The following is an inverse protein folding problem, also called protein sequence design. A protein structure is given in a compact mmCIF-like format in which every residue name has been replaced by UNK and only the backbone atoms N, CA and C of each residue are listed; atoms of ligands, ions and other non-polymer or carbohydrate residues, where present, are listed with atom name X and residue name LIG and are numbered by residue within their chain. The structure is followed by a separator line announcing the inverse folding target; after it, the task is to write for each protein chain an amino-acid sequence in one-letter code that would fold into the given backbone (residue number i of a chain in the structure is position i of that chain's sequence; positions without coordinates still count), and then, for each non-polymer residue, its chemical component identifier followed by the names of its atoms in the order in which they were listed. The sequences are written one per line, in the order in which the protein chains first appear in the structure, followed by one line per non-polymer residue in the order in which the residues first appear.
data_IF_270346559705
#
_entry.id   IF_270346559705
#
_cell.length_a   1.000
_cell.length_b   1.000
_cell.length_c   1.000
_cell.angle_alpha   90.00
_cell.angle_beta   90.00
_cell.angle_gamma   90.00
#
_symmetry.space_group_name_H-M   'P 1'
#
loop_
_entity.id
_entity.type
_entity.pdbx_description
1 polymer ?
#
# COMPACT_ATOMS: atom_id res chain seq x y z
N UNK A 1 -71.99 -6.23 -42.47
CA UNK A 1 -71.72 -7.31 -43.16
C UNK A 1 -69.70 -7.39 -43.52
N UNK A 2 -68.89 -8.95 -43.43
CA UNK A 2 -67.65 -8.46 -43.15
C UNK A 2 -67.47 -9.94 -42.74
N UNK A 3 -67.79 -10.97 -43.85
CA UNK A 3 -67.05 -12.85 -43.58
C UNK A 3 -65.33 -12.40 -44.22
N UNK A 4 -64.89 -13.15 -43.90
CA UNK A 4 -63.22 -13.63 -44.44
C UNK A 4 -62.15 -13.68 -43.31
N UNK A 5 -61.35 -14.80 -43.33
CA UNK A 5 -61.49 -16.24 -43.17
C UNK A 5 -59.94 -16.60 -42.86
N UNK A 6 -60.50 -18.56 -42.59
CA UNK A 6 -59.16 -18.93 -42.59
C UNK A 6 -58.18 -19.15 -42.30
N UNK A 7 -57.63 -19.80 -40.67
CA UNK A 7 -56.24 -20.46 -39.94
C UNK A 7 -55.36 -21.28 -41.05
N UNK A 8 -54.59 -21.79 -41.45
CA UNK A 8 -53.87 -22.21 -39.99
C UNK A 8 -52.22 -22.51 -40.39
N UNK A 9 -51.65 -23.30 -39.02
CA UNK A 9 -50.75 -24.55 -38.05
C UNK A 9 -49.74 -23.42 -38.45
N UNK A 10 -49.11 -23.64 -36.72
CA UNK A 10 -48.21 -24.56 -36.41
C UNK A 10 -46.96 -24.53 -36.05
N UNK A 11 -45.92 -24.69 -34.81
CA UNK A 11 -44.92 -25.65 -34.62
C UNK A 11 -44.42 -25.58 -33.06
N UNK A 12 -44.42 -26.40 -32.05
CA UNK A 12 -43.77 -26.56 -31.02
C UNK A 12 -43.52 -26.17 -30.23
N UNK A 13 -44.73 -26.87 -28.92
CA UNK A 13 -43.44 -27.94 -27.86
C UNK A 13 -42.30 -27.34 -26.92
N UNK A 14 -42.30 -26.46 -25.98
CA UNK A 14 -41.43 -27.04 -25.21
C UNK A 14 -41.77 -26.82 -23.28
N UNK A 15 -41.77 -27.39 -22.62
CA UNK A 15 -41.54 -27.07 -21.32
C UNK A 15 -40.17 -27.83 -20.60
N UNK A 16 -39.17 -25.97 -19.89
CA UNK A 16 -38.10 -26.32 -19.68
C UNK A 16 -37.97 -25.38 -18.38
N UNK A 17 -38.41 -25.41 -17.51
CA UNK A 17 -37.67 -25.97 -16.44
C UNK A 17 -36.96 -25.02 -15.94
N UNK A 18 -37.18 -24.75 -14.72
CA UNK A 18 -36.15 -23.76 -13.62
C UNK A 18 -35.14 -24.19 -13.14
N UNK A 19 -34.18 -23.56 -13.83
CA UNK A 19 -32.94 -23.70 -13.67
C UNK A 19 -32.29 -22.52 -13.10
N UNK A 20 -32.11 -22.29 -11.82
CA UNK A 20 -31.37 -21.51 -11.40
C UNK A 20 -30.11 -21.51 -11.63
N UNK A 21 -29.25 -20.02 -12.12
CA UNK A 21 -27.85 -20.53 -12.56
C UNK A 21 -27.46 -18.76 -12.21
N UNK A 22 -26.34 -19.19 -11.75
CA UNK A 22 -24.82 -18.59 -10.94
C UNK A 22 -25.05 -17.12 -11.60
N UNK A 23 -25.05 -15.72 -10.86
CA UNK A 23 -25.12 -14.64 -11.64
C UNK A 23 -23.38 -14.64 -11.17
N UNK A 24 -22.30 -15.24 -11.98
CA UNK A 24 -21.12 -14.75 -11.86
C UNK A 24 -20.56 -13.23 -12.73
N UNK A 25 -20.64 -12.48 -11.95
CA UNK A 25 -20.39 -11.25 -12.43
C UNK A 25 -19.18 -11.22 -12.34
N UNK A 26 -18.51 -11.51 -13.45
CA UNK A 26 -16.85 -11.41 -13.97
C UNK A 26 -17.15 -10.02 -14.65
N UNK A 27 -16.69 -9.14 -13.59
CA UNK A 27 -16.22 -7.91 -13.36
C UNK A 27 -14.57 -7.70 -14.15
N UNK A 28 -14.84 -8.16 -15.81
CA UNK A 28 -13.95 -7.61 -16.44
C UNK A 28 -13.86 -6.76 -16.00
N UNK A 29 -12.33 -5.69 -15.17
CA UNK A 29 -11.85 -4.57 -15.10
C UNK A 29 -10.73 -4.63 -15.95
N UNK A 30 -11.19 -4.02 -17.64
CA UNK A 30 -10.92 -3.82 -18.52
C UNK A 30 -9.55 -2.37 -18.57
N UNK A 31 -10.16 -1.79 -17.48
CA UNK A 31 -9.31 -0.56 -17.15
C UNK A 31 -7.76 -1.19 -16.70
N UNK A 32 -7.37 -1.10 -17.99
CA UNK A 32 -5.52 -0.53 -18.08
C UNK A 32 -5.00 -0.56 -16.60
N UNK A 33 -4.14 -1.52 -16.13
CA UNK A 33 -3.05 -1.25 -15.23
C UNK A 33 -2.60 -0.45 -15.90
N UNK A 34 -2.23 0.87 -15.95
CA UNK A 34 -1.08 1.78 -15.91
C UNK A 34 -0.64 1.45 -14.96
N UNK A 35 0.13 0.16 -14.97
CA UNK A 35 1.71 0.41 -14.00
C UNK A 35 2.09 1.60 -13.86
N UNK A 36 2.07 1.68 -12.41
CA UNK A 36 1.94 3.33 -12.31
C UNK A 36 3.76 3.01 -11.86
N UNK A 37 4.55 3.66 -13.01
CA UNK A 37 6.11 4.00 -12.91
C UNK A 37 6.02 4.71 -12.40
N UNK A 38 5.81 5.04 -10.74
CA UNK A 38 6.54 5.29 -9.71
C UNK A 38 7.48 4.60 -9.76
N UNK A 39 8.42 4.71 -10.47
CA UNK A 39 9.81 4.11 -10.57
C UNK A 39 10.22 5.09 -9.30
N UNK A 40 9.84 3.98 -8.34
CA UNK A 40 10.47 4.05 -6.59
C UNK A 40 11.71 3.30 -6.98
N UNK A 41 13.07 4.04 -7.90
CA UNK A 41 13.60 3.47 -8.17
C UNK A 41 14.23 2.55 -6.54
N UNK A 42 14.77 1.72 -6.65
CA UNK A 42 14.79 1.17 -5.35
C UNK A 42 16.95 1.64 -5.46
N UNK A 43 16.44 2.68 -4.47
CA UNK A 43 17.65 3.49 -4.29
C UNK A 43 18.70 2.67 -3.80
N UNK A 44 19.99 2.53 -4.74
CA UNK A 44 20.75 1.61 -4.79
C UNK A 44 22.11 2.28 -3.48
N UNK A 45 22.31 1.28 -2.94
CA UNK A 45 22.79 1.40 -1.18
C UNK A 45 24.12 1.23 -1.82
N UNK A 46 24.65 2.53 -1.66
CA UNK A 46 26.17 2.60 -2.01
C UNK A 46 26.85 2.19 -0.48
N UNK A 47 26.53 1.54 0.48
CA UNK A 47 27.70 0.96 1.31
C UNK A 47 27.96 -0.43 1.45
N UNK A 48 26.21 -1.13 0.39
CA UNK A 48 26.60 -2.55 0.32
C UNK A 48 26.84 -2.66 -1.28
N UNK A 49 26.54 -1.62 -2.21
CA UNK A 49 26.49 -1.76 -3.90
C UNK A 49 28.18 -2.52 -4.24
N UNK A 50 27.77 -3.39 -5.31
CA UNK A 50 29.13 -3.87 -5.87
C UNK A 50 29.86 -3.01 -6.74
N UNK A 51 30.54 -2.82 -7.20
CA UNK A 51 31.40 -2.48 -8.41
C UNK A 51 30.37 -2.20 -9.74
N UNK A 52 29.81 -3.31 -10.12
CA UNK A 52 28.80 -3.53 -11.21
C UNK A 52 27.85 -2.83 -10.81
N UNK A 53 27.13 -2.51 -9.36
CA UNK A 53 25.78 -2.24 -9.41
C UNK A 53 26.39 -0.26 -9.40
N UNK A 54 27.27 -0.02 -8.76
CA UNK A 54 27.61 1.29 -8.91
C UNK A 54 27.77 1.79 -10.36
N UNK A 55 28.30 1.27 -11.54
CA UNK A 55 27.91 1.34 -12.76
C UNK A 55 26.95 1.03 -13.51
N UNK A 56 25.65 0.67 -12.92
CA UNK A 56 24.35 1.31 -13.35
C UNK A 56 23.77 2.40 -13.14
N UNK A 57 24.49 3.17 -12.43
CA UNK A 57 24.26 4.54 -11.86
C UNK A 57 25.08 5.67 -13.19
N UNK A 58 24.00 6.68 -13.56
CA UNK A 58 24.23 7.68 -14.31
C UNK A 58 25.40 8.31 -14.30
N UNK A 59 26.64 8.66 -15.26
CA UNK A 59 28.42 9.05 -15.36
C UNK A 59 29.52 8.39 -14.10
N UNK A 60 28.89 7.37 -13.86
CA UNK A 60 29.58 6.43 -12.93
C UNK A 60 30.03 5.39 -14.42
N UNK A 61 31.46 5.40 -14.42
CA UNK A 61 32.30 4.59 -15.34
C UNK A 61 32.74 3.78 -14.41
N UNK A 62 33.59 2.14 -14.67
CA UNK A 62 34.26 1.52 -13.75
C UNK A 62 35.24 2.29 -12.89
N UNK A 63 36.17 3.05 -13.56
CA UNK A 63 37.39 3.88 -13.01
C UNK A 63 36.49 4.40 -11.48
N UNK A 64 35.47 4.95 -11.47
CA UNK A 64 34.86 5.98 -10.48
C UNK A 64 34.17 5.01 -9.41
N UNK A 65 33.59 3.36 -9.67
CA UNK A 65 33.00 2.39 -9.43
C UNK A 65 33.74 1.86 -8.54
N UNK A 66 35.28 1.73 -8.79
CA UNK A 66 36.48 1.39 -8.39
C UNK A 66 37.02 2.19 -6.89
N UNK A 67 36.80 3.10 -7.57
CA UNK A 67 37.33 4.49 -6.46
C UNK A 67 36.13 4.76 -5.44
N UNK A 68 34.94 4.25 -5.58
CA UNK A 68 33.83 4.41 -4.38
C UNK A 68 34.12 3.07 -3.47
N UNK A 69 34.37 1.89 -4.11
CA UNK A 69 34.54 0.97 -3.18
C UNK A 69 36.06 0.81 -2.45
N UNK A 70 37.14 1.77 -2.91
CA UNK A 70 38.06 1.75 -2.31
C UNK A 70 38.15 2.66 -1.13
N UNK A 71 37.46 3.98 -1.56
CA UNK A 71 36.80 4.91 -0.85
C UNK A 71 36.68 4.48 1.02
N UNK A 72 35.68 3.69 0.34
CA UNK A 72 34.63 2.84 0.96
C UNK A 72 35.64 1.83 1.71
N UNK A 73 36.51 0.94 1.79
CA UNK A 73 37.44 0.40 2.43
C UNK A 73 38.52 1.38 3.19
N UNK A 74 38.68 2.63 2.64
CA UNK A 74 39.51 3.44 3.67
C UNK A 74 38.91 4.43 4.58
N UNK A 75 37.96 4.73 3.95
CA UNK A 75 36.94 4.92 5.22
C UNK A 75 36.24 4.36 6.25
N UNK A 76 35.46 3.08 5.67
CA UNK A 76 34.80 2.27 6.53
C UNK A 76 33.58 2.43 5.55
N UNK A 77 32.47 3.39 5.96
CA UNK A 77 31.50 3.45 5.46
C UNK A 77 30.68 4.52 5.57
N UNK A 78 30.20 5.01 4.52
CA UNK A 78 29.44 6.46 3.95
C UNK A 78 28.57 6.96 4.83
N UNK A 79 28.21 8.23 5.58
CA UNK A 79 27.30 8.39 6.72
C UNK A 79 26.37 9.19 5.75
N UNK A 80 26.72 10.03 4.98
CA UNK A 80 26.23 10.94 4.13
C UNK A 80 26.40 10.98 2.75
N UNK A 81 25.10 11.06 2.26
CA UNK A 81 25.66 10.95 0.65
C UNK A 81 26.20 11.99 0.01
N UNK A 82 26.43 13.12 0.68
CA UNK A 82 27.71 14.37 0.68
C UNK A 82 28.95 13.75 0.15
N UNK A 83 29.06 12.46 1.17
CA UNK A 83 30.62 12.38 1.08
C UNK A 83 31.04 11.29 0.28
N UNK A 84 30.02 11.17 -0.70
CA UNK A 84 30.34 10.13 -2.10
C UNK A 84 31.22 11.39 -3.04
N UNK A 85 31.03 12.78 -3.22
CA UNK A 85 31.36 13.90 -3.59
C UNK A 85 33.05 13.64 -3.08
N UNK A 86 33.63 13.38 -2.16
CA UNK A 86 35.21 13.54 -1.63
C UNK A 86 35.71 12.23 -2.41
N UNK A 87 35.26 11.47 -3.28
CA UNK A 87 35.72 10.40 -4.07
C UNK A 87 36.38 10.75 -5.54
N UNK A 88 37.45 10.68 -5.92
CA UNK A 88 37.81 10.87 -7.21
C UNK A 88 37.11 10.45 -7.90
N UNK A 89 36.90 11.54 -8.74
CA UNK A 89 35.93 11.67 -9.77
C UNK A 89 34.15 11.60 -10.24
N UNK A 90 33.65 11.47 -8.62
CA UNK A 90 32.60 11.49 -8.60
C UNK A 90 32.53 13.77 -8.46
N UNK A 91 32.60 14.11 -7.62
CA UNK A 91 32.43 15.58 -7.51
C UNK A 91 31.31 16.06 -7.10
N UNK A 92 30.67 17.10 -7.55
CA UNK A 92 29.75 17.40 -7.10
C UNK A 92 28.20 17.70 -8.26
N UNK A 93 29.11 17.99 -9.09
CA UNK A 93 28.44 17.71 -10.19
C UNK A 93 27.67 16.50 -10.85
N UNK A 94 28.48 15.52 -10.82
CA UNK A 94 28.08 14.21 -10.86
C UNK A 94 27.21 13.99 -10.05
N UNK A 95 27.45 13.87 -8.49
CA UNK A 95 26.71 13.57 -7.41
C UNK A 95 25.46 14.45 -7.01
N UNK A 96 25.02 15.22 -7.82
CA UNK A 96 24.00 15.70 -8.25
C UNK A 96 22.89 14.86 -8.70
N UNK A 97 23.55 14.30 -9.86
CA UNK A 97 23.00 13.39 -10.96
C UNK A 97 22.34 12.27 -10.61
N UNK A 98 23.40 11.64 -9.61
CA UNK A 98 23.35 10.29 -8.85
C UNK A 98 22.27 10.30 -8.08
N UNK A 99 22.19 11.51 -6.68
CA UNK A 99 21.73 11.81 -5.69
C UNK A 99 20.35 11.11 -5.94
N UNK A 100 19.48 11.66 -6.89
CA UNK A 100 17.86 10.64 -6.53
C UNK A 100 18.37 9.00 -7.02
N UNK A 101 19.67 8.56 -7.24
CA UNK A 101 19.19 6.84 -7.49
C UNK A 101 19.70 6.15 -6.43
N UNK A 102 20.91 6.78 -5.55
CA UNK A 102 21.17 6.55 -4.11
C UNK A 102 20.99 6.19 -3.00
N UNK A 103 21.41 5.71 -2.10
CA UNK A 103 20.91 5.68 -0.38
C UNK A 103 22.04 5.53 0.27
N UNK A 104 21.77 5.92 1.47
CA UNK A 104 23.05 5.71 2.20
C UNK A 104 23.02 4.29 3.51
N UNK A 105 21.49 4.46 3.75
CA UNK A 105 21.24 3.50 4.94
C UNK A 105 19.60 2.96 4.06
N UNK A 106 19.68 1.25 3.83
CA UNK A 106 18.75 0.64 3.68
C UNK A 106 17.51 1.10 4.52
N UNK A 107 16.65 1.91 4.01
CA UNK A 107 15.39 2.45 4.56
C UNK A 107 14.88 0.89 4.53
N UNK A 108 14.91 0.14 5.52
CA UNK A 108 13.90 -0.69 5.76
C UNK A 108 12.61 -0.40 5.60
N UNK A 109 11.91 -1.51 4.27
CA UNK A 109 10.88 -0.58 3.73
C UNK A 109 9.79 -1.29 4.77
N UNK A 110 9.67 -0.87 6.56
CA UNK A 110 9.05 -1.44 7.14
C UNK A 110 7.57 -0.59 6.64
N UNK A 111 6.83 -0.90 5.28
CA UNK A 111 5.82 -0.84 5.27
C UNK A 111 5.76 0.61 3.95
N UNK A 112 5.96 0.32 3.29
CA UNK A 112 4.61 0.42 2.34
C UNK A 112 4.01 -0.93 2.75
N UNK A 113 3.14 -0.46 3.80
CA UNK A 113 2.15 -1.34 4.01
C UNK A 113 1.33 -1.13 2.65
N UNK A 114 0.76 -1.89 2.10
CA UNK A 114 -0.24 -2.91 1.72
C UNK A 114 -1.07 -1.55 1.02
N UNK A 115 -1.06 -1.18 -0.37
CA UNK A 115 -2.87 -0.98 -0.51
C UNK A 115 -3.01 0.25 0.32
N UNK A 116 -2.80 1.92 -0.71
CA UNK A 116 -3.55 3.01 0.09
C UNK A 116 -4.97 3.40 -0.31
N UNK A 117 -5.80 1.87 -0.41
CA UNK A 117 -7.28 1.76 -0.28
C UNK A 117 -7.46 0.84 0.54
N UNK A 118 -7.69 0.99 1.31
CA UNK A 118 -8.35 -0.10 2.42
C UNK A 118 -9.35 -1.27 1.05
N UNK A 119 -9.18 -2.45 0.36
CA UNK A 119 -10.02 -2.75 -0.42
C UNK A 119 -10.81 -3.77 0.78
N UNK A 120 -12.52 -2.96 0.91
CA UNK A 120 -13.46 -3.59 1.86
C UNK A 120 -13.73 -4.94 1.75
N UNK A 121 -13.16 -5.57 0.63
CA UNK A 121 -13.16 -7.18 0.21
C UNK A 121 -12.43 -8.16 1.24
N UNK A 122 -11.45 -7.30 2.37
CA UNK A 122 -10.83 -7.80 3.31
C UNK A 122 -11.36 -8.09 4.06
N UNK A 123 -13.01 -7.44 4.83
CA UNK A 123 -13.85 -7.60 5.68
C UNK A 123 -14.20 -9.10 5.54
N UNK A 124 -13.37 -9.77 6.33
CA UNK A 124 -13.60 -11.18 6.80
C UNK A 124 -15.38 -11.32 7.34
N UNK A 125 -15.50 -12.34 6.40
CA UNK A 125 -17.57 -12.54 6.73
C UNK A 125 -17.87 -12.72 8.35
N UNK A 126 -18.41 -11.28 8.24
CA UNK A 126 -19.77 -11.50 9.83
C UNK A 126 -20.42 -12.37 9.72
N UNK A 127 -19.66 -13.58 10.61
CA UNK A 127 -20.10 -14.76 10.75
C UNK A 127 -19.18 -15.63 11.60
N UNK A 128 -18.76 -15.51 12.24
CA UNK A 128 -17.74 -16.07 13.61
C UNK A 128 -18.22 -15.22 14.75
N UNK A 129 -18.84 -15.58 15.84
CA UNK A 129 -18.90 -16.05 16.88
C UNK A 129 -17.39 -15.17 17.84
N UNK A 130 -17.76 -13.67 18.65
CA UNK A 130 -17.09 -12.88 19.15
C UNK A 130 -16.32 -13.24 20.09
N UNK A 131 -15.09 -13.66 19.94
CA UNK A 131 -13.76 -14.38 20.79
C UNK A 131 -13.19 -13.03 21.29
N UNK A 132 -13.58 -12.26 21.82
CA UNK A 132 -12.87 -10.76 23.05
C UNK A 132 -11.75 -11.66 23.63
N UNK A 133 -10.75 -11.29 22.97
CA UNK A 133 -9.16 -11.48 23.84
C UNK A 133 -8.14 -10.91 23.46
N UNK A 134 -8.70 -9.37 22.93
CA UNK A 134 -7.03 -8.53 23.04
C UNK A 134 -7.09 -8.01 23.77
N UNK A 135 -6.37 -7.97 25.07
CA UNK A 135 -5.98 -6.92 26.51
C UNK A 135 -5.22 -5.92 25.60
N UNK A 136 -5.92 -5.45 24.07
CA UNK A 136 -4.88 -4.16 24.10
C UNK A 136 -5.33 -2.77 24.43
N UNK A 137 -4.42 -2.27 25.27
CA UNK A 137 -4.56 -0.95 25.65
C UNK A 137 -4.68 0.06 24.89
N UNK A 138 -6.19 0.67 24.58
CA UNK A 138 -6.53 1.22 23.31
C UNK A 138 -6.37 3.03 23.76
N UNK A 139 -5.24 3.78 23.27
CA UNK A 139 -5.07 5.01 23.64
C UNK A 139 -6.22 5.88 23.17
N UNK A 140 -7.45 6.51 23.88
CA UNK A 140 -8.49 7.19 23.95
C UNK A 140 -7.85 8.62 23.05
N UNK A 141 -6.90 9.18 23.44
CA UNK A 141 -6.81 10.62 22.77
C UNK A 141 -6.48 10.86 21.19
N UNK A 142 -6.10 9.28 20.77
CA UNK A 142 -5.23 9.04 19.75
C UNK A 142 -6.26 8.29 18.33
N UNK A 143 -6.92 7.57 19.56
CA UNK A 143 -8.14 6.15 19.30
C UNK A 143 -9.36 7.44 17.75
N UNK A 144 -9.24 6.36 17.20
CA UNK A 144 -10.55 6.74 15.85
C UNK A 144 -11.68 5.73 16.47
N UNK A 145 -12.67 6.49 15.77
CA UNK A 145 -14.12 5.70 16.37
C UNK A 145 -14.40 3.88 16.61
N UNK A 146 -13.22 3.11 15.03
CA UNK A 146 -13.09 2.03 15.10
C UNK A 146 -12.42 1.30 15.51
N UNK A 147 -11.22 2.06 16.41
CA UNK A 147 -10.54 1.60 17.56
C UNK A 147 -11.21 1.68 18.65
N UNK A 148 -12.64 2.71 19.27
CA UNK A 148 -12.79 2.36 20.40
C UNK A 148 -14.47 1.48 19.94
N UNK A 149 -14.79 0.89 18.91
CA UNK A 149 -15.80 0.26 18.68
C UNK A 149 -15.40 -1.35 18.98
N UNK A 150 -13.69 -1.74 18.95
CA UNK A 150 -13.41 -2.82 19.83
C UNK A 150 -13.61 -3.11 21.20
N UNK A 151 -13.35 -2.15 21.62
CA UNK A 151 -14.12 -2.43 23.41
C UNK A 151 -15.48 -3.20 23.41
N UNK A 152 -15.47 -4.37 24.16
CA UNK A 152 -16.41 -4.58 24.57
C UNK A 152 -17.63 -3.70 25.63
N UNK A 153 -18.72 -3.33 24.47
CA UNK A 153 -20.10 -2.47 25.20
C UNK A 153 -19.67 -0.58 24.89
N UNK A 154 -18.61 -0.60 23.78
CA UNK A 154 -19.12 0.63 22.95
C UNK A 154 -19.26 0.61 21.65
N UNK A 155 -20.77 1.29 21.58
CA UNK A 155 -21.23 0.97 20.17
C UNK A 155 -20.57 2.27 19.27
N UNK A 156 -21.11 2.13 17.84
CA UNK A 156 -21.09 3.70 16.77
C UNK A 156 -20.81 5.09 17.96
N UNK A 157 -22.47 5.18 18.42
CA UNK A 157 -22.69 6.39 19.31
C UNK A 157 -21.86 6.84 20.26
N UNK A 158 -21.24 5.83 21.29
CA UNK A 158 -20.40 6.12 22.15
C UNK A 158 -19.28 6.68 21.81
N UNK A 159 -18.80 5.51 20.96
CA UNK A 159 -17.24 5.86 20.62
C UNK A 159 -17.57 7.49 19.71
N UNK A 160 -18.65 7.88 19.01
CA UNK A 160 -18.41 9.16 18.59
C UNK A 160 -19.11 10.08 19.43
N UNK A 161 -19.18 10.05 20.24
CA UNK A 161 -19.44 10.88 21.31
C UNK A 161 -18.17 10.94 22.38
N UNK A 162 -17.19 10.12 22.82
CA UNK A 162 -16.32 10.04 22.77
C UNK A 162 -15.18 11.34 22.11
N UNK A 163 -15.00 10.88 20.45
CA UNK A 163 -14.54 11.76 20.03
C UNK A 163 -14.93 13.14 19.87
N UNK A 164 -16.17 13.55 20.00
CA UNK A 164 -16.82 14.58 19.91
C UNK A 164 -16.46 15.28 21.49
N UNK A 165 -16.49 14.87 22.49
CA UNK A 165 -16.19 15.28 23.45
C UNK A 165 -14.63 15.36 23.72
N UNK A 166 -13.83 14.81 23.67
CA UNK A 166 -12.24 14.68 23.27
C UNK A 166 -11.98 16.26 22.47
N UNK A 167 -12.73 16.44 21.24
CA UNK A 167 -12.27 17.10 20.54
C UNK A 167 -13.16 18.83 21.06
N UNK A 168 -13.71 19.00 21.53
CA UNK A 168 -14.45 19.88 22.54
C UNK A 168 -13.68 20.35 23.51
N UNK A 169 -13.58 19.67 24.53
CA UNK A 169 -12.81 19.75 26.17
C UNK A 169 -11.38 19.09 26.07
N UNK A 170 -10.40 19.08 24.83
CA UNK A 170 -9.23 19.06 25.20
C UNK A 170 -8.97 17.39 25.61
N UNK A 171 -7.66 16.85 25.40
CA UNK A 171 -7.61 15.35 25.88
C UNK A 171 -7.57 15.25 27.11
N UNK A 172 -7.95 13.90 27.03
CA UNK A 172 -8.46 13.06 28.50
C UNK A 172 -6.99 12.91 29.59
N UNK A 173 -6.72 13.81 31.00
CA UNK A 173 -5.21 13.45 31.12
C UNK A 173 -5.51 13.13 32.32
N UNK A 174 -6.80 11.81 33.19
CA UNK A 174 -7.02 11.78 33.62
C UNK A 174 -7.90 9.81 33.71
N UNK A 175 -7.00 8.92 34.24
CA UNK A 175 -8.11 7.95 34.32
C UNK A 175 -8.60 7.40 35.57
N UNK A 176 -9.79 7.49 36.21
CA UNK A 176 -9.88 7.11 36.92
C UNK A 176 -10.03 5.87 37.21
N UNK A 177 -9.75 4.72 38.22
CA UNK A 177 -9.42 3.85 38.61
C UNK A 177 -10.36 3.54 39.89
#
# INVERSE_FOLDING_TARGET
MGQNTSLPKGRRKSLRSFVRRSNSKRNLSHTFNVTNINDSFELLNINIASEEDLMTLPEINREIARNIVDHRKAIGRFRRIEDLALVKGVGARKLELIRPEICVSTRRNLSRSSSRAPSYDSLKSTDSKVTIKSNKLININKASVFDLQGIPGISQQIAAAILIHRNKKGSFNKINH
#
